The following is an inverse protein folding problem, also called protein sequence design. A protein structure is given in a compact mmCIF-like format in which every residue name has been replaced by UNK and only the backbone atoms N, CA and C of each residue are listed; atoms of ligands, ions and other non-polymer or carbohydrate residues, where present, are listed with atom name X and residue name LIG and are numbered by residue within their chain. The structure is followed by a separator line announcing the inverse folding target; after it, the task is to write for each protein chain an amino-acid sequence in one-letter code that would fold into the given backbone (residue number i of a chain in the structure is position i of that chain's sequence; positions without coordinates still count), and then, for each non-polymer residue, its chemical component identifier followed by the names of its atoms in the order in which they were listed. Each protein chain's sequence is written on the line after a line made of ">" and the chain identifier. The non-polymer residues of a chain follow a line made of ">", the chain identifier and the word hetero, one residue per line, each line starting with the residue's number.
data_IF_788938427986
#
_entry.id   IF_788938427986
#
_cell.length_a   1.000
_cell.length_b   1.000
_cell.length_c   1.000
_cell.angle_alpha   90.00
_cell.angle_beta   90.00
_cell.angle_gamma   90.00
#
_symmetry.space_group_name_H-M   'P 1'
#
loop_
_entity.id
_entity.type
_entity.pdbx_description
1 polymer ?
#
# COMPACT_ATOMS: atom_id res chain seq x y z
N UNK A 1 11.23 -12.87 8.59
CA UNK A 1 11.58 -11.85 9.50
C UNK A 1 9.93 -11.15 9.06
N UNK A 2 8.93 -11.35 9.99
CA UNK A 2 7.76 -10.24 9.60
C UNK A 2 8.21 -8.87 9.60
N UNK A 3 7.19 -7.96 9.09
CA UNK A 3 7.41 -6.64 9.45
C UNK A 3 6.36 -6.56 10.70
N UNK A 4 6.34 -5.65 11.37
CA UNK A 4 5.58 -4.94 12.39
C UNK A 4 4.03 -3.60 11.11
N UNK A 5 3.16 -4.04 11.71
CA UNK A 5 2.15 -3.38 10.18
C UNK A 5 1.53 -2.16 11.16
N UNK A 6 1.48 -1.29 10.92
CA UNK A 6 0.51 0.19 11.11
C UNK A 6 -0.13 0.71 9.93
N UNK A 7 -1.19 0.60 10.79
CA UNK A 7 -2.05 1.36 9.61
C UNK A 7 -2.94 2.68 10.03
N UNK A 8 -2.62 3.79 8.99
CA UNK A 8 -3.29 5.50 9.20
C UNK A 8 -4.39 5.30 9.32
N UNK A 9 -5.12 6.41 9.93
CA UNK A 9 -6.50 6.94 9.92
C UNK A 9 -7.04 6.86 8.48
N UNK A 10 -5.97 7.42 8.05
CA UNK A 10 -6.28 7.52 6.56
C UNK A 10 -6.49 6.65 5.22
N UNK A 11 -5.68 5.59 5.57
CA UNK A 11 -6.00 4.20 4.65
C UNK A 11 -7.28 3.31 5.65
N UNK A 12 -7.35 3.81 6.73
CA UNK A 12 -8.79 3.04 7.20
C UNK A 12 -10.17 3.27 6.22
N UNK A 13 -9.76 4.58 6.32
CA UNK A 13 -10.94 5.38 5.15
C UNK A 13 -11.15 5.01 4.12
N UNK A 14 -9.77 5.44 3.42
CA UNK A 14 -9.65 4.60 2.16
C UNK A 14 -10.31 3.19 1.69
N UNK A 15 -9.92 2.37 2.88
CA UNK A 15 -10.29 0.67 2.51
C UNK A 15 -11.45 0.52 2.71
N UNK A 16 -12.14 1.53 3.77
CA UNK A 16 -13.53 1.37 3.50
C UNK A 16 -14.07 1.66 2.45
N UNK A 17 -13.84 2.93 2.02
CA UNK A 17 -14.65 3.60 0.60
C UNK A 17 -14.16 2.75 -1.02
N UNK A 18 -12.80 1.86 -0.24
CA UNK A 18 -12.99 0.78 -1.72
C UNK A 18 -13.43 -0.31 -1.42
N UNK A 19 -14.06 -0.40 -0.67
CA UNK A 19 -14.89 -2.05 0.14
C UNK A 19 -16.00 -1.70 -0.58
N UNK A 20 -16.58 0.12 -0.44
CA UNK A 20 -18.16 0.29 -0.63
C UNK A 20 -18.29 0.26 -2.38
N UNK A 21 -17.22 0.39 -3.04
CA UNK A 21 -16.45 0.50 -4.50
C UNK A 21 -16.81 -0.75 -5.07
N UNK A 22 -17.11 -1.92 -4.13
CA UNK A 22 -16.94 -3.36 -4.49
C UNK A 22 -15.96 -3.73 -5.09
N UNK A 23 -14.80 -3.24 -4.92
CA UNK A 23 -13.31 -4.00 -5.00
C UNK A 23 -13.27 -4.91 -4.57
N UNK A 24 -12.56 -6.11 -5.10
CA UNK A 24 -12.08 -7.35 -4.48
C UNK A 24 -11.13 -7.16 -3.56
N UNK A 25 -11.42 -6.89 -2.12
CA UNK A 25 -10.49 -6.44 -1.08
C UNK A 25 -9.30 -7.52 -1.07
N UNK A 26 -9.57 -8.75 -1.59
CA UNK A 26 -8.61 -9.86 -1.11
C UNK A 26 -7.64 -9.57 -1.82
N UNK A 27 -7.39 -8.75 -3.22
CA UNK A 27 -6.25 -8.53 -3.93
C UNK A 27 -5.24 -7.23 -3.09
N UNK A 28 -5.74 -6.74 -2.20
CA UNK A 28 -4.99 -5.77 -1.43
C UNK A 28 -5.14 -6.59 -0.82
N UNK A 29 -5.33 -7.27 0.25
CA UNK A 29 -5.19 -7.86 1.75
C UNK A 29 -3.44 -9.03 1.46
N UNK A 30 -3.65 -9.31 0.28
CA UNK A 30 -2.89 -10.71 -0.48
C UNK A 30 -1.59 -9.68 -0.96
N UNK A 31 -1.43 -8.22 -1.10
CA UNK A 31 -0.37 -7.48 -1.37
C UNK A 31 -0.06 -6.92 0.10
N UNK A 32 -1.17 -6.74 1.01
CA UNK A 32 -0.04 -5.97 2.54
C UNK A 32 0.30 -7.60 2.51
N UNK A 33 -0.29 -8.64 3.17
CA UNK A 33 0.10 -9.50 3.54
C UNK A 33 1.96 -10.26 2.96
N UNK A 34 1.54 -10.32 1.73
CA UNK A 34 3.32 -10.19 1.25
C UNK A 34 4.24 -9.36 1.84
N UNK A 35 4.28 -8.40 1.58
CA UNK A 35 5.15 -7.41 2.46
C UNK A 35 5.22 -7.76 3.83
N UNK A 36 3.80 -7.83 4.56
CA UNK A 36 4.30 -8.49 5.86
C UNK A 36 5.29 -9.37 5.97
N UNK A 37 5.16 -10.07 5.38
CA UNK A 37 5.77 -11.57 5.30
C UNK A 37 7.72 -11.11 4.62
N UNK A 38 7.46 -10.40 3.62
CA UNK A 38 8.85 -10.39 3.44
C UNK A 38 9.70 -8.99 3.15
N UNK A 39 8.81 -7.98 3.13
CA UNK A 39 9.28 -6.54 2.47
C UNK A 39 9.00 -6.18 1.44
N UNK A 40 8.86 -6.92 0.50
CA UNK A 40 8.73 -7.13 -1.00
C UNK A 40 7.45 -7.44 -1.81
N UNK A 41 6.98 -6.92 -2.83
CA UNK A 41 6.25 -7.56 -3.76
C UNK A 41 6.60 -7.97 -5.09
N UNK A 42 6.11 -8.54 -6.13
CA UNK A 42 6.31 -9.31 -7.10
C UNK A 42 6.05 -7.90 -7.83
N UNK A 43 7.30 -8.35 -9.04
CA UNK A 43 7.28 -7.19 -10.50
C UNK A 43 6.05 -6.59 -10.77
N UNK A 44 4.72 -7.64 -10.90
CA UNK A 44 3.43 -7.35 -11.08
C UNK A 44 2.38 -6.00 -10.72
N UNK A 45 2.84 -6.01 -9.57
CA UNK A 45 2.50 -5.15 -8.73
C UNK A 45 3.33 -3.48 -8.95
N UNK A 46 3.87 -3.19 -10.11
CA UNK A 46 4.68 -2.09 -10.04
C UNK A 46 5.10 -1.64 -8.70
N UNK A 47 5.95 -1.93 -7.51
CA UNK A 47 6.52 -1.14 -6.70
C UNK A 47 7.58 -0.31 -6.66
N UNK A 48 7.32 1.14 -6.17
CA UNK A 48 8.09 1.74 -6.73
C UNK A 48 8.32 2.93 -5.31
N UNK A 49 9.30 3.48 -5.51
CA UNK A 49 9.58 4.87 -4.62
C UNK A 49 9.19 6.05 -5.41
N UNK A 50 7.88 7.26 -4.64
CA UNK A 50 7.80 8.15 -5.35
C UNK A 50 8.99 8.98 -5.01
N UNK A 51 8.92 9.84 -6.21
CA UNK A 51 9.74 11.42 -5.93
C UNK A 51 9.49 12.43 -5.87
N UNK A 52 9.80 13.50 -5.91
CA UNK A 52 9.18 15.04 -5.55
C UNK A 52 9.02 15.06 -4.11
N UNK A 53 7.62 15.44 -3.67
CA UNK A 53 7.11 15.87 -2.49
C UNK A 53 6.81 14.79 -1.45
N UNK A 54 6.64 13.64 -2.17
CA UNK A 54 5.94 12.33 -1.94
C UNK A 54 7.54 11.39 -2.13
N UNK A 55 8.54 11.62 -1.79
CA UNK A 55 9.98 11.39 -1.92
C UNK A 55 10.04 10.10 -0.84
N UNK A 56 10.47 9.20 -0.71
CA UNK A 56 10.88 7.78 0.15
C UNK A 56 9.27 6.80 0.41
N UNK A 57 8.45 7.53 0.00
CA UNK A 57 6.79 6.87 -0.10
C UNK A 57 7.20 5.98 -1.38
N UNK A 58 6.61 4.38 -0.89
CA UNK A 58 6.38 3.53 -1.61
C UNK A 58 4.81 3.70 -2.60
N UNK A 59 4.95 3.31 -3.01
CA UNK A 59 3.58 2.93 -3.97
C UNK A 59 3.44 1.85 -4.86
N UNK A 60 2.07 1.20 -5.42
CA UNK A 60 2.21 -0.06 -6.07
C UNK A 60 0.61 0.15 -6.62
N UNK A 61 0.86 -0.97 -7.81
CA UNK A 61 -0.87 -0.83 -8.25
C UNK A 61 -1.47 -2.09 -7.51
N UNK A 62 -2.39 -2.30 -7.28
CA UNK A 62 -3.37 -3.70 -6.86
C UNK A 62 -4.07 -4.10 -7.98
N UNK A 63 -4.43 -3.06 -8.99
CA UNK A 63 -5.24 -2.78 -10.11
C UNK A 63 -4.35 -1.66 -10.72
N UNK A 64 -4.95 -1.40 -12.39
CA UNK A 64 -3.94 -0.49 -12.75
C UNK A 64 -4.40 0.57 -12.31
N UNK A 65 -5.66 1.03 -11.95
CA UNK A 65 -6.07 2.11 -11.27
C UNK A 65 -6.85 2.12 -9.94
N UNK A 66 -5.92 0.97 -9.31
CA UNK A 66 -5.80 0.86 -7.68
C UNK A 66 -5.05 1.20 -7.22
N UNK A 67 -4.45 2.15 -6.49
CA UNK A 67 -2.96 2.38 -5.53
C UNK A 67 -3.05 1.77 -4.40
N UNK A 68 -1.89 1.66 -3.67
CA UNK A 68 -1.60 1.23 -2.85
C UNK A 68 -0.37 1.98 -2.23
N UNK A 69 -0.11 3.15 -0.81
CA UNK A 69 1.35 4.14 -0.71
C UNK A 69 1.63 3.59 1.01
N UNK A 70 2.66 3.14 0.85
CA UNK A 70 3.47 3.13 2.46
C UNK A 70 4.66 3.22 2.28
N UNK A 71 5.06 3.64 3.70
CA UNK A 71 6.66 3.94 4.37
C UNK A 71 6.88 2.53 4.79
N UNK A 72 8.17 2.29 4.63
CA UNK A 72 8.95 0.85 4.80
C UNK A 72 10.73 1.30 5.61
N UNK A 73 9.96 0.90 6.57
CA UNK A 73 12.05 0.48 7.24
C UNK A 73 12.56 -0.45 7.88
N UNK A 74 13.31 -0.63 6.70
CA UNK A 74 14.03 -2.18 6.40
C UNK A 74 14.73 -2.51 7.89
N UNK A 75 15.28 -1.61 8.40
CA UNK A 75 16.11 -1.88 10.03
C UNK A 75 15.22 -2.01 11.40
N UNK A 76 14.04 -1.54 11.14
CA UNK A 76 13.05 -1.45 12.03
C UNK A 76 12.01 -2.30 11.88
N UNK A 77 12.05 -2.97 10.38
CA UNK A 77 10.53 -4.05 10.08
C UNK A 77 9.71 -3.59 10.50
N UNK A 78 8.95 -2.32 10.08
CA UNK A 78 7.91 -1.31 10.48
C UNK A 78 7.37 -0.95 9.04
N UNK A 79 5.74 -0.90 8.47
CA UNK A 79 5.57 -1.06 7.34
C UNK A 79 4.21 -0.44 8.07
N UNK A 80 4.16 0.86 7.57
CA UNK A 80 3.26 2.13 7.85
C UNK A 80 2.20 2.17 6.59
N UNK A 81 1.22 1.41 6.64
CA UNK A 81 0.36 1.91 5.53
C UNK A 81 -0.42 3.17 5.34
N UNK A 82 -0.49 3.90 4.48
CA UNK A 82 -0.91 5.20 4.33
C UNK A 82 -2.07 6.09 3.24
N UNK A 83 -2.23 5.63 2.47
CA UNK A 83 -3.43 5.60 1.34
C UNK A 83 -3.86 4.49 0.47
N UNK A 84 -4.72 4.29 -0.01
CA UNK A 84 -5.42 3.66 -0.89
C UNK A 84 -6.35 3.99 -2.03
N UNK A 85 -6.49 3.46 -3.05
CA UNK A 85 -7.53 4.35 -4.10
C UNK A 85 -6.79 4.54 -5.79
N UNK A 86 -7.67 5.28 -6.07
CA UNK A 86 -7.57 5.39 -7.74
C UNK A 86 -6.33 6.70 -7.71
N UNK A 87 -6.00 6.89 -9.12
CA UNK A 87 -5.02 8.45 -8.96
C UNK A 87 -5.56 9.24 -8.59
N UNK A 88 -7.10 9.47 -8.81
CA UNK A 88 -8.04 11.09 -8.45
C UNK A 88 -8.07 10.79 -7.30
N UNK A 89 -7.89 9.68 -6.58
CA UNK A 89 -8.29 9.48 -4.83
C UNK A 89 -6.76 10.08 -4.07
N UNK A 90 -5.93 10.09 -4.51
CA UNK A 90 -4.43 10.08 -3.81
C UNK A 90 -3.57 11.32 -4.57
N UNK A 91 -3.57 11.61 -5.83
CA UNK A 91 -3.12 12.78 -6.34
C UNK A 91 -4.66 14.03 -6.83
#
# INVERSE_FOLDING_TARGET
>A
MEYHVIISSRFKKDFKRCMKRGLDMRLITTAMDTLKATGTLPAQYYPHKLVGEKRGIWECHIQPDWLMTWEQNNQELTLLFLQTGTHADLF
#
